data_IF_757806093101
#
_entry.id   IF_757806093101
#
_cell.length_a   1.000
_cell.length_b   1.000
_cell.length_c   1.000
_cell.angle_alpha   90.00
_cell.angle_beta   90.00
_cell.angle_gamma   90.00
#
_symmetry.space_group_name_H-M   'P 1'
#
loop_
_entity.id
_entity.type
_entity.pdbx_description
1 polymer ?
#
# COMPACT_ATOMS: atom_id res chain seq x y z
N UNK A 1 7.38 17.39 10.27
CA UNK A 1 7.81 17.16 8.99
C UNK A 1 7.09 16.18 7.95
N UNK A 2 6.70 16.12 6.73
CA UNK A 2 6.62 16.09 5.58
C UNK A 2 6.24 16.14 4.48
N UNK A 3 5.80 17.58 4.29
CA UNK A 3 5.87 18.48 2.94
C UNK A 3 7.12 18.56 2.53
N UNK A 4 8.12 19.34 3.48
CA UNK A 4 9.60 19.57 2.98
C UNK A 4 10.28 17.95 2.10
N UNK A 5 10.21 17.27 3.16
CA UNK A 5 10.55 15.57 2.59
C UNK A 5 10.29 15.24 1.50
N UNK A 6 8.48 15.14 1.46
CA UNK A 6 7.79 14.54 -0.18
C UNK A 6 8.20 15.42 -1.33
N UNK A 7 8.14 16.73 -1.26
CA UNK A 7 8.14 18.29 -2.27
C UNK A 7 9.87 18.12 -2.56
N UNK A 8 10.84 17.69 -2.08
CA UNK A 8 12.41 18.00 -1.98
C UNK A 8 12.96 16.46 -2.44
N UNK A 9 11.98 15.18 -1.81
CA UNK A 9 12.37 14.16 -2.05
C UNK A 9 11.97 12.80 -2.85
N UNK A 10 10.72 13.67 -3.27
CA UNK A 10 9.69 12.46 -4.55
C UNK A 10 8.95 11.95 -3.70
N UNK A 11 7.92 11.58 -4.78
CA UNK A 11 7.07 10.03 -4.33
C UNK A 11 7.35 9.11 -5.22
N UNK A 12 7.14 7.80 -4.72
CA UNK A 12 7.55 6.44 -5.50
C UNK A 12 6.06 5.85 -5.45
N UNK A 13 6.02 4.75 -5.35
CA UNK A 13 4.94 3.59 -5.54
C UNK A 13 3.41 3.76 -4.60
N UNK A 14 4.44 4.47 -3.30
CA UNK A 14 3.10 4.53 -2.27
C UNK A 14 1.81 5.41 -2.71
N UNK A 15 2.52 6.64 -2.83
CA UNK A 15 0.89 7.45 -3.69
C UNK A 15 0.56 7.29 -4.81
N UNK A 16 1.14 6.83 -5.76
CA UNK A 16 0.58 5.75 -7.25
C UNK A 16 -0.31 4.94 -6.64
N UNK A 17 0.40 4.06 -5.56
CA UNK A 17 -1.08 2.79 -5.00
C UNK A 17 -2.22 3.57 -4.42
N UNK A 18 -1.72 4.63 -3.77
CA UNK A 18 -2.67 5.45 -2.78
C UNK A 18 -3.89 5.86 -4.33
N UNK A 19 -3.53 6.75 -4.71
CA UNK A 19 -4.53 7.07 -6.01
C UNK A 19 -5.35 5.84 -7.00
N UNK A 20 -4.54 4.67 -6.82
CA UNK A 20 -5.30 3.63 -7.83
C UNK A 20 -6.80 3.68 -6.73
N UNK A 21 -6.27 3.44 -5.20
CA UNK A 21 -7.34 2.78 -4.15
C UNK A 21 -8.30 3.77 -4.16
N UNK A 22 -7.78 5.22 -4.44
CA UNK A 22 -9.24 5.70 -5.12
C UNK A 22 -10.42 5.98 -6.41
N UNK A 23 -9.74 4.71 -7.03
CA UNK A 23 -10.57 3.99 -8.31
C UNK A 23 -11.52 3.27 -7.69
N UNK A 24 -11.57 2.80 -6.09
CA UNK A 24 -12.67 1.55 -6.09
C UNK A 24 -13.26 1.77 -4.95
N UNK A 25 -14.92 2.44 -5.42
CA UNK A 25 -15.51 2.60 -4.47
C UNK A 25 -15.68 2.47 -3.28
N UNK A 26 -15.31 1.11 -2.24
CA UNK A 26 -15.37 0.65 -1.29
C UNK A 26 -14.13 1.30 -0.26
N UNK A 27 -13.17 1.64 -0.79
CA UNK A 27 -12.25 2.63 -0.08
C UNK A 27 -12.44 3.93 -0.09
N UNK A 28 -13.57 4.99 -0.68
CA UNK A 28 -13.75 5.89 -0.23
C UNK A 28 -14.25 6.76 1.14
N UNK A 29 -14.25 5.77 2.10
CA UNK A 29 -14.65 6.31 3.72
C UNK A 29 -13.28 6.08 4.10
N UNK A 30 -12.14 5.39 3.46
CA UNK A 30 -10.68 5.66 4.23
C UNK A 30 -10.31 7.02 3.89
N UNK A 31 -9.92 7.76 4.81
CA UNK A 31 -8.80 8.96 4.47
C UNK A 31 -7.59 8.62 3.56
N UNK A 32 -6.82 9.81 3.00
CA UNK A 32 -5.83 9.84 2.44
C UNK A 32 -5.09 9.42 3.08
N UNK A 33 -4.63 9.30 4.34
CA UNK A 33 -2.99 9.09 5.61
C UNK A 33 -3.05 7.34 5.49
N UNK A 34 -4.51 7.48 5.53
CA UNK A 34 -5.27 5.51 5.67
C UNK A 34 -4.62 4.86 4.40
N UNK A 35 -5.54 5.62 3.14
CA UNK A 35 -5.08 4.81 2.05
C UNK A 35 -3.10 4.79 1.60
N UNK A 36 -2.46 6.18 2.16
CA UNK A 36 -1.36 6.23 1.74
C UNK A 36 -0.13 5.25 2.77
N UNK A 37 -0.79 5.14 3.71
CA UNK A 37 -0.34 3.62 4.66
C UNK A 37 0.28 2.30 3.96
N UNK A 38 -1.67 1.99 3.20
CA UNK A 38 -1.28 0.99 3.14
C UNK A 38 -0.55 0.64 1.57
N UNK A 39 -0.46 2.06 0.90
CA UNK A 39 0.63 2.26 -0.52
C UNK A 39 2.17 2.34 0.15
N UNK A 40 2.22 2.52 1.54
CA UNK A 40 3.55 2.42 1.66
C UNK A 40 4.08 0.98 1.91
N UNK A 41 2.78 0.07 3.01
CA UNK A 41 3.85 -1.61 2.90
C UNK A 41 3.22 -2.02 1.50
N UNK A 42 2.76 -1.57 0.79
CA UNK A 42 2.93 -2.53 -0.63
C UNK A 42 4.36 -1.77 -1.64
N UNK A 43 4.59 -0.58 -1.42
CA UNK A 43 5.65 -0.43 -1.82
C UNK A 43 6.96 -1.52 -1.17
N UNK A 44 7.07 -0.90 -0.23
CA UNK A 44 8.20 -2.40 0.70
C UNK A 44 8.25 -3.42 0.05
N UNK A 45 6.93 -4.24 -0.21
CA UNK A 45 7.08 -5.41 -1.02
C UNK A 45 7.45 -5.21 -2.02
N UNK A 46 7.05 -4.02 -3.34
CA UNK A 46 7.65 -3.93 -4.69
C UNK A 46 9.17 -3.74 -4.63
N UNK A 47 9.62 -2.93 -3.31
CA UNK A 47 11.36 -2.75 -3.20
C UNK A 47 11.88 -4.06 -2.44
N UNK A 48 11.40 -5.27 -2.78
CA UNK A 48 11.63 -6.42 -2.04
C UNK A 48 12.29 -6.43 -0.23
N UNK A 49 12.04 -5.65 -0.07
CA UNK A 49 12.49 -5.20 1.55
C UNK A 49 12.28 -6.44 2.53
N UNK A 50 12.78 -6.97 3.76
CA UNK A 50 12.90 -7.91 4.00
C UNK A 50 11.77 -8.17 4.97
N UNK A 51 10.95 -9.13 5.12
CA UNK A 51 9.85 -9.64 6.15
C UNK A 51 9.43 -8.80 7.35
N UNK A 52 11.06 -8.69 8.07
CA UNK A 52 11.04 -8.13 9.22
C UNK A 52 10.59 -6.61 9.61
N UNK A 53 10.97 -5.93 8.34
CA UNK A 53 11.42 -4.52 8.04
C UNK A 53 9.86 -4.45 7.81
N UNK A 54 9.34 -5.05 7.07
CA UNK A 54 7.55 -4.66 6.71
C UNK A 54 7.06 -4.44 8.22
N UNK A 55 7.38 -5.73 8.81
CA UNK A 55 6.82 -6.27 9.94
C UNK A 55 7.01 -4.84 11.13
N UNK A 56 8.16 -4.41 11.10
CA UNK A 56 8.40 -3.57 11.86
C UNK A 56 7.69 -1.80 11.76
N UNK A 57 7.04 -1.98 10.39
CA UNK A 57 6.16 -0.73 10.33
C UNK A 57 4.98 -1.17 9.97
N UNK A 58 4.53 -2.05 9.59
CA UNK A 58 3.04 -3.05 10.65
C UNK A 58 2.93 -2.55 11.87
N UNK A 59 3.80 -2.67 12.78
CA UNK A 59 3.91 -3.03 14.41
C UNK A 59 3.66 -1.42 14.52
N UNK A 60 4.40 -0.31 13.62
CA UNK A 60 4.39 1.12 14.14
C UNK A 60 2.83 1.39 13.76
N UNK A 61 2.15 0.64 12.77
CA UNK A 61 1.17 1.53 12.19
C UNK A 61 0.15 0.71 12.75
N UNK A 62 -0.10 -0.47 13.53
CA UNK A 62 -1.04 -0.47 14.03
C UNK A 62 -1.25 0.14 15.61
N UNK A 63 0.23 0.21 16.11
CA UNK A 63 0.93 1.25 17.57
C UNK A 63 -0.28 2.69 17.56
N UNK A 64 -0.16 3.34 16.23
CA UNK A 64 -0.85 4.51 16.00
C UNK A 64 -2.25 4.11 15.89
N UNK A 65 -2.65 3.30 15.39
CA UNK A 65 -4.35 3.06 15.05
C UNK A 65 -4.32 3.44 13.47
N UNK A 66 -3.63 3.18 12.60
CA UNK A 66 -3.15 3.06 11.44
C UNK A 66 -3.70 1.74 10.86
N UNK A 67 -4.96 1.83 9.70
CA UNK A 67 -4.44 0.50 8.55
C UNK A 67 -3.92 0.11 8.06
N UNK A 68 -3.30 -1.64 8.35
CA UNK A 68 -2.30 -1.92 7.38
C UNK A 68 -2.94 -3.35 6.47
N UNK A 69 -4.48 -3.34 6.32
CA UNK A 69 -4.88 -4.32 5.50
C UNK A 69 -6.37 -3.72 4.65
N UNK A 70 -6.54 -4.37 3.57
CA UNK A 70 -7.56 -3.79 2.53
C UNK A 70 -8.45 -3.49 3.09
N UNK A 71 -9.12 -4.95 3.88
CA UNK A 71 -10.19 -4.95 4.52
C UNK A 71 -10.16 -3.83 5.89
N UNK A 72 -9.58 -3.00 6.30
CA UNK A 72 -9.53 -2.04 7.23
C UNK A 72 -9.90 -0.33 6.45
N UNK A 73 -9.59 -0.47 5.24
CA UNK A 73 -9.59 0.64 4.30
C UNK A 73 -10.94 -0.25 3.78
N UNK A 74 -12.06 -0.94 3.96
CA UNK A 74 -13.17 -0.99 3.62
C UNK A 74 -12.86 -1.94 2.48
N UNK A 75 -11.68 -2.70 2.03
CA UNK A 75 -11.98 -3.03 0.64
C UNK A 75 -11.76 -4.82 0.79
N UNK A 76 -12.59 -5.67 1.56
CA UNK A 76 -12.92 -6.63 2.16
C UNK A 76 -12.78 -7.54 0.66
N UNK A 77 -12.05 -8.88 0.37
CA UNK A 77 -12.32 -9.92 -0.33
C UNK A 77 -12.57 -8.98 -1.58
N UNK A 78 -10.73 -8.07 -2.38
CA UNK A 78 -11.46 -7.59 -3.21
C UNK A 78 -11.57 -8.68 -4.38
N UNK A 79 -12.23 -7.93 -5.48
CA UNK A 79 -12.49 -8.66 -6.90
C UNK A 79 -10.82 -8.69 -7.56
N UNK A 80 -10.89 -9.52 -8.46
CA UNK A 80 -9.84 -9.25 -9.65
C UNK A 80 -9.88 -8.37 -10.47
N UNK A 81 -11.22 -7.79 -10.76
CA UNK A 81 -11.26 -6.56 -11.03
C UNK A 81 -11.28 -5.13 -10.59
N UNK A 82 -11.07 -5.42 -9.03
CA UNK A 82 -11.19 -4.14 -8.53
C UNK A 82 -8.97 -4.15 -8.06
N UNK A 83 -8.64 -5.36 -7.76
CA UNK A 83 -7.16 -5.15 -8.28
C UNK A 83 -6.34 -4.97 -9.26
N UNK A 84 -6.93 -5.26 -10.63
CA UNK A 84 -6.93 -4.76 -11.76
C UNK A 84 -6.81 -3.54 -12.04
N UNK A 85 -7.71 -2.61 -11.46
CA UNK A 85 -8.23 -1.24 -11.36
C UNK A 85 -7.02 -0.79 -10.63
N UNK A 86 -7.05 -0.91 -9.49
CA UNK A 86 -6.03 -0.29 -8.72
C UNK A 86 -4.36 -0.55 -9.80
N UNK A 87 -4.35 -1.65 -9.99
CA UNK A 87 -2.88 -1.65 -10.37
C UNK A 87 -2.49 -0.85 -11.80
N UNK A 88 -3.72 -1.12 -13.00
CA UNK A 88 -3.67 -0.26 -13.67
C UNK A 88 -3.86 1.12 -13.44
N UNK A 89 -4.51 1.54 -12.45
CA UNK A 89 -4.44 3.32 -12.04
C UNK A 89 -3.13 3.99 -12.00
N UNK A 90 -2.60 2.83 -10.70
CA UNK A 90 -1.22 3.18 -9.93
C UNK A 90 0.08 3.31 -11.05
N UNK A 91 -0.20 2.79 -12.39
CA UNK A 91 0.92 2.41 -13.40
C UNK A 91 0.53 3.21 -14.53
N UNK A 92 -0.30 4.50 -14.22
CA UNK A 92 -0.99 5.30 -15.51
C UNK A 92 0.59 6.01 -16.22
N UNK A 93 0.39 6.44 -17.13
CA UNK A 93 1.85 6.93 -17.80
C UNK A 93 3.00 8.58 -16.84
N UNK A 94 1.57 8.96 -15.89
CA UNK A 94 1.32 10.69 -15.16
C UNK A 94 2.24 10.05 -13.94
N UNK A 95 1.92 8.63 -13.38
CA UNK A 95 1.91 8.70 -11.94
C UNK A 95 3.49 8.13 -11.55
N UNK A 96 3.53 8.71 -9.93
CA UNK A 96 4.67 8.88 -9.47
C UNK A 96 5.33 7.00 -8.94
N UNK A 97 5.17 6.34 -9.92
CA UNK A 97 5.60 4.93 -9.41
C UNK A 97 6.34 4.77 -10.36
N UNK A 98 6.59 5.42 -11.61
CA UNK A 98 7.85 5.84 -12.45
C UNK A 98 8.95 5.99 -11.86
N UNK A 99 8.42 7.01 -10.89
CA UNK A 99 10.33 6.84 -9.95
C UNK A 99 11.16 6.13 -9.26
N UNK A 100 10.39 4.49 -9.11
CA UNK A 100 11.14 3.63 -8.60
C UNK A 100 12.22 3.16 -9.55
N UNK A 101 13.68 2.50 -8.95
CA UNK A 101 14.71 2.67 -9.89
C UNK A 101 14.54 0.81 -10.81
N UNK A 102 13.23 0.72 -10.72
CA UNK A 102 12.81 -0.80 -11.42
C UNK A 102 11.80 -0.34 -12.07
N UNK A 103 11.44 -1.38 -13.15
CA UNK A 103 10.19 -1.47 -13.75
C UNK A 103 9.03 -1.99 -12.48
N UNK A 104 7.83 -1.03 -12.81
CA UNK A 104 6.66 -1.61 -12.05
C UNK A 104 5.72 -1.47 -13.45
N UNK A 105 5.08 -2.98 -13.27
CA UNK A 105 3.52 -3.02 -14.19
C UNK A 105 2.23 -3.49 -13.50
N UNK A 106 1.08 -3.39 -13.52
CA UNK A 106 0.13 -3.16 -13.15
C UNK A 106 -0.01 -4.69 -12.09
N UNK A 107 0.24 -5.78 -12.78
CA UNK A 107 0.48 -7.21 -12.09
C UNK A 107 1.74 -6.95 -10.88
N UNK A 108 2.69 -6.63 -11.09
CA UNK A 108 3.52 -6.38 -10.36
C UNK A 108 2.78 -5.60 -8.86
N UNK A 109 2.06 -4.62 -9.27
CA UNK A 109 1.46 -3.69 -7.92
C UNK A 109 0.15 -4.64 -7.58
N UNK A 110 -0.50 -5.48 -8.25
CA UNK A 110 -1.43 -6.57 -7.68
C UNK A 110 -1.18 -7.51 -7.16
N UNK A 111 -0.06 -8.02 -6.91
CA UNK A 111 0.65 -8.82 -6.65
C UNK A 111 1.39 -8.51 -5.19
N UNK A 112 1.96 -7.03 -5.70
CA UNK A 112 2.55 -6.84 -3.92
C UNK A 112 1.08 -6.14 -3.26
N UNK A 113 0.38 -5.56 -3.44
CA UNK A 113 -0.56 -5.22 -2.55
C UNK A 113 -1.40 -6.65 -1.50
N UNK A 114 -1.71 -7.63 -2.82
CA UNK A 114 -1.96 -8.74 -2.12
C UNK A 114 -1.26 -9.14 -0.91
N UNK A 115 -0.02 -9.19 -1.27
CA UNK A 115 1.32 -9.90 -0.72
C UNK A 115 1.51 -8.79 0.92
N UNK A 116 1.38 -7.78 0.70
CA UNK A 116 1.45 -6.77 1.90
C UNK A 116 -0.01 -6.79 2.78
N UNK A 117 -1.13 -7.05 2.05
CA UNK A 117 -2.35 -7.76 2.92
C UNK A 117 -2.06 -8.30 3.59
N UNK A 118 -1.78 -9.78 3.10
CA UNK A 118 -1.21 -10.81 3.64
C UNK A 118 -0.18 -11.21 4.71
N UNK A 119 0.95 -10.21 4.60
CA UNK A 119 2.02 -10.28 5.47
C UNK A 119 1.39 -9.38 6.90
N UNK A 120 0.92 -8.05 6.37
CA UNK A 120 -0.04 -7.62 7.79
C UNK A 120 -1.01 -8.72 8.42
N UNK A 121 -1.80 -9.17 7.83
CA UNK A 121 -2.78 -10.01 9.00
C UNK A 121 -2.24 -11.13 9.61
N UNK A 122 -1.07 -11.45 8.69
CA UNK A 122 -0.83 -12.40 9.48
C UNK A 122 0.46 -12.09 10.83
N UNK A 123 1.27 -10.70 10.63
CA UNK A 123 1.83 -9.85 11.89
C UNK A 123 0.88 -9.44 12.56
N UNK A 124 -0.49 -9.04 12.49
CA UNK A 124 -1.52 -8.74 13.51
C UNK A 124 -1.84 -10.27 14.26
N UNK A 125 -2.17 -11.23 13.26
CA UNK A 125 -2.47 -12.32 14.54
C UNK A 125 -1.59 -12.80 15.52
N UNK A 126 -0.36 -13.37 15.29
CA UNK A 126 0.87 -13.16 15.81
C UNK A 126 1.21 -12.26 16.80
N UNK A 127 1.20 -10.66 16.78
CA UNK A 127 1.25 -10.25 18.20
C UNK A 127 -0.05 -10.38 18.86
N UNK A 128 -0.99 -10.75 18.67
CA UNK A 128 -2.22 -11.08 19.56
C UNK A 128 -2.11 -12.20 20.72
N UNK A 129 -1.26 -13.00 19.97
CA UNK A 129 -0.58 -14.14 20.48
C UNK A 129 0.45 -14.09 21.61
N UNK A 130 1.05 -12.97 21.63
CA UNK A 130 2.02 -12.37 22.69
C UNK A 130 1.50 -11.89 23.95
#
# INVERSE_FOLDING_TARGET
MSGIGFESGGLAAAHAVHDGLTRVEPTHDATHGEKVNVGTLTQLVLEGRDTDAIHDIVDLSVDLGLPVTLADIGLTDPTDEQLRTIGEAACEPQETIHNEPFEVTPEAVQDALVTADELARERRTTRKKE
#
